data_IF_251071756982
#
_entry.id   IF_251071756982
#
_cell.length_a   1.000
_cell.length_b   1.000
_cell.length_c   1.000
_cell.angle_alpha   90.00
_cell.angle_beta   90.00
_cell.angle_gamma   90.00
#
_symmetry.space_group_name_H-M   'P 1'
#
loop_
_entity.id
_entity.type
_entity.pdbx_description
1 polymer ?
#
# COMPACT_ATOMS: atom_id res chain seq x y z
N UNK A 1 -29.30 32.96 36.34
CA UNK A 1 -28.93 31.94 35.37
C UNK A 1 -28.63 32.31 33.98
N UNK A 2 -27.90 32.54 32.99
CA UNK A 2 -27.50 32.38 32.01
C UNK A 2 -26.68 31.63 31.32
N UNK A 3 -27.05 30.51 31.68
CA UNK A 3 -25.86 29.53 30.85
C UNK A 3 -26.53 28.58 30.16
N UNK A 4 -28.03 28.75 29.72
CA UNK A 4 -28.78 27.72 28.74
C UNK A 4 -28.69 28.58 27.30
N UNK A 5 -28.47 30.16 27.27
CA UNK A 5 -28.40 30.54 26.52
C UNK A 5 -26.91 30.26 25.34
N UNK A 6 -25.98 30.26 25.74
CA UNK A 6 -25.05 29.78 25.09
C UNK A 6 -24.93 28.57 24.61
N UNK A 7 -25.54 27.56 25.82
CA UNK A 7 -25.29 26.41 25.21
C UNK A 7 -26.37 25.80 24.21
N UNK A 8 -27.19 26.82 23.68
CA UNK A 8 -27.94 26.87 22.74
C UNK A 8 -27.14 27.52 21.24
N UNK A 9 -26.84 28.37 21.77
CA UNK A 9 -25.90 29.39 20.28
C UNK A 9 -25.03 28.05 20.14
N UNK A 10 -24.16 27.61 21.07
CA UNK A 10 -22.82 26.27 20.67
C UNK A 10 -23.63 25.34 19.95
N UNK A 11 -24.26 24.50 20.08
CA UNK A 11 -25.38 23.88 19.70
C UNK A 11 -25.55 24.17 18.27
N UNK A 12 -26.13 25.59 17.83
CA UNK A 12 -26.77 25.59 16.48
C UNK A 12 -25.35 26.04 15.85
N UNK A 13 -24.48 26.37 16.27
CA UNK A 13 -23.11 26.63 15.63
C UNK A 13 -22.22 25.28 15.26
N UNK A 14 -22.77 24.28 16.30
CA UNK A 14 -22.13 22.91 15.63
C UNK A 14 -22.92 22.05 14.48
N UNK A 15 -23.98 22.50 14.65
CA UNK A 15 -25.12 21.72 13.91
C UNK A 15 -25.15 22.54 12.61
N UNK A 16 -25.13 23.54 12.89
CA UNK A 16 -24.40 24.53 11.07
C UNK A 16 -23.24 23.96 10.58
N UNK A 17 -22.28 24.11 11.48
CA UNK A 17 -21.23 23.43 11.10
C UNK A 17 -21.41 22.03 10.27
N UNK A 18 -21.76 21.45 11.03
CA UNK A 18 -22.27 20.43 10.44
C UNK A 18 -22.54 20.24 9.24
N UNK A 19 -23.45 20.31 8.92
CA UNK A 19 -24.36 20.81 7.94
C UNK A 19 -23.71 21.35 6.90
N UNK A 20 -23.36 22.60 7.10
CA UNK A 20 -22.06 23.27 5.68
C UNK A 20 -20.85 21.77 5.72
N UNK A 21 -20.58 21.50 6.32
CA UNK A 21 -19.19 20.30 5.84
C UNK A 21 -20.02 19.31 5.16
N UNK A 22 -21.38 18.79 5.23
CA UNK A 22 -22.52 17.60 4.68
C UNK A 22 -23.02 18.58 3.24
N UNK A 23 -23.27 19.97 3.17
CA UNK A 23 -23.55 20.51 2.22
C UNK A 23 -22.36 20.87 1.23
N UNK A 24 -21.01 21.09 1.92
CA UNK A 24 -20.07 21.51 0.97
C UNK A 24 -19.31 20.36 -0.15
N UNK A 25 -19.35 21.01 -1.48
CA UNK A 25 -19.19 19.68 -2.13
C UNK A 25 -17.66 19.46 -2.27
N UNK A 26 -17.78 18.29 -1.22
CA UNK A 26 -16.18 17.48 -1.14
C UNK A 26 -15.80 17.22 -2.91
N UNK A 27 -14.80 17.96 -3.28
CA UNK A 27 -14.06 17.72 -4.30
C UNK A 27 -14.94 16.27 -5.17
N UNK A 28 -15.44 16.77 -6.43
CA UNK A 28 -16.04 15.44 -7.48
C UNK A 28 -15.59 14.08 -7.12
N UNK A 29 -16.82 13.77 -6.74
CA UNK A 29 -17.08 12.21 -6.24
C UNK A 29 -16.83 11.51 -7.68
N UNK A 30 -15.89 10.42 -7.83
CA UNK A 30 -15.27 9.18 -8.60
C UNK A 30 -17.32 8.80 -8.20
N UNK A 31 -18.14 8.41 -9.43
CA UNK A 31 -19.41 8.20 -9.24
C UNK A 31 -19.38 6.47 -9.77
N UNK A 32 -18.13 5.95 -9.27
CA UNK A 32 -17.99 4.23 -9.56
C UNK A 32 -17.83 3.31 -8.57
N UNK A 33 -18.57 3.41 -7.24
CA UNK A 33 -18.33 2.70 -6.24
C UNK A 33 -19.64 2.70 -5.26
N UNK A 34 -20.03 1.46 -4.59
CA UNK A 34 -21.33 1.81 -3.61
C UNK A 34 -20.88 3.31 -2.57
N UNK A 35 -22.65 4.00 -2.35
CA UNK A 35 -22.62 5.28 -1.66
C UNK A 35 -21.50 5.92 -0.89
N UNK A 36 -21.03 6.66 -0.85
CA UNK A 36 -19.63 7.66 -0.06
C UNK A 36 -20.10 8.11 0.91
N UNK A 37 -21.50 8.08 1.77
CA UNK A 37 -22.25 8.69 2.63
C UNK A 37 -21.54 8.43 4.02
N UNK A 38 -20.51 8.28 4.26
CA UNK A 38 -20.02 7.90 5.95
C UNK A 38 -18.64 7.93 6.07
N UNK A 39 -18.26 8.37 7.02
CA UNK A 39 -16.38 8.26 7.41
C UNK A 39 -15.83 7.14 7.47
N UNK A 40 -17.39 6.23 8.00
CA UNK A 40 -16.35 4.88 8.57
C UNK A 40 -17.68 4.10 7.26
N UNK A 41 -17.84 4.40 5.68
CA UNK A 41 -18.25 3.31 4.39
C UNK A 41 -17.04 2.68 4.45
N UNK A 42 -17.81 1.50 4.04
CA UNK A 42 -17.09 0.13 3.40
C UNK A 42 -16.12 -0.15 3.65
N UNK A 43 -15.92 -0.47 5.19
CA UNK A 43 -15.20 -1.10 6.89
C UNK A 43 -15.51 -2.33 6.48
N UNK A 44 -16.52 -2.96 6.33
CA UNK A 44 -17.26 -4.08 6.21
C UNK A 44 -16.92 -4.80 4.87
N UNK A 45 -16.51 -3.75 3.94
CA UNK A 45 -15.97 -4.24 2.59
C UNK A 45 -14.16 -4.87 2.15
N UNK A 46 -13.57 -4.48 3.37
CA UNK A 46 -12.46 -4.69 3.46
C UNK A 46 -12.35 -6.77 3.85
N UNK A 47 -11.52 -7.51 3.04
CA UNK A 47 -11.01 -8.68 3.45
C UNK A 47 -11.22 -9.42 4.81
N UNK A 48 -12.08 -10.21 4.68
CA UNK A 48 -11.55 -11.02 6.19
C UNK A 48 -10.19 -11.48 6.24
N UNK A 49 -9.26 -11.52 7.68
CA UNK A 49 -8.38 -12.45 8.18
C UNK A 49 -7.82 -13.58 7.41
N UNK A 50 -9.31 -14.45 7.37
CA UNK A 50 -8.55 -16.27 6.82
C UNK A 50 -9.23 -15.99 5.42
N UNK A 51 -9.41 -14.66 4.51
CA UNK A 51 -9.50 -14.99 2.78
C UNK A 51 -8.37 -13.76 2.68
N UNK A 52 -7.97 -15.00 1.19
CA UNK A 52 -6.70 -13.97 0.18
C UNK A 52 -7.43 -12.73 -0.25
N UNK A 53 -6.54 -11.70 -0.29
CA UNK A 53 -7.21 -10.43 -0.43
C UNK A 53 -7.26 -10.45 -2.25
N UNK A 54 -6.84 -11.49 -2.82
CA UNK A 54 -6.76 -11.05 -4.08
C UNK A 54 -8.08 -11.62 -4.66
N UNK A 55 -8.40 -12.68 -3.86
CA UNK A 55 -10.08 -13.34 -4.63
C UNK A 55 -11.11 -12.47 -3.84
N UNK A 56 -10.70 -11.72 -2.60
CA UNK A 56 -11.95 -10.81 -2.44
C UNK A 56 -12.48 -9.96 -3.06
N UNK A 57 -10.92 -8.85 -3.64
CA UNK A 57 -11.33 -8.01 -4.64
C UNK A 57 -11.88 -8.38 -5.89
N UNK A 58 -11.31 -9.76 -6.47
CA UNK A 58 -11.85 -10.00 -7.53
C UNK A 58 -13.49 -10.08 -7.60
N UNK A 59 -14.14 -10.55 -7.05
CA UNK A 59 -15.83 -10.53 -6.73
C UNK A 59 -16.01 -8.93 -7.07
N UNK A 60 -15.13 -7.82 -6.53
CA UNK A 60 -15.70 -6.54 -7.11
C UNK A 60 -16.01 -6.09 -8.22
N UNK A 61 -14.51 -7.00 -9.38
CA UNK A 61 -14.64 -6.94 -10.42
C UNK A 61 -16.01 -7.41 -11.44
N UNK A 62 -16.87 -8.03 -10.72
CA UNK A 62 -18.28 -8.92 -11.22
C UNK A 62 -19.37 -8.05 -10.65
N UNK A 63 -19.19 -7.54 -9.68
CA UNK A 63 -20.35 -6.48 -9.22
C UNK A 63 -20.22 -5.12 -9.77
N UNK A 64 -19.17 -4.95 -9.87
CA UNK A 64 -18.78 -3.01 -9.99
C UNK A 64 -18.27 -2.75 -11.31
N UNK A 65 -17.27 -3.73 -12.03
CA UNK A 65 -17.62 -3.96 -13.56
C UNK A 65 -15.58 -3.75 -13.11
N UNK A 66 -14.81 -3.33 -14.18
CA UNK A 66 -13.71 -3.04 -14.53
C UNK A 66 -12.62 -2.63 -13.89
N UNK A 67 -13.78 -1.07 -13.24
CA UNK A 67 -12.76 -0.23 -12.43
C UNK A 67 -14.09 0.06 -11.77
N UNK A 68 -13.86 0.08 -10.40
CA UNK A 68 -14.58 0.84 -8.94
C UNK A 68 -13.96 0.96 -7.83
N UNK A 69 -14.55 1.29 -6.95
CA UNK A 69 -13.73 2.32 -5.82
C UNK A 69 -14.30 1.52 -4.53
N UNK A 70 -13.49 1.94 -2.98
CA UNK A 70 -14.27 1.63 -1.58
C UNK A 70 -13.33 2.29 -0.97
N UNK A 71 -14.60 3.04 -0.39
CA UNK A 71 -13.90 4.35 0.66
C UNK A 71 -13.58 3.85 2.26
N UNK A 72 -12.47 3.53 2.54
CA UNK A 72 -12.48 3.20 3.95
C UNK A 72 -11.68 4.29 4.89
N UNK A 73 -11.79 4.64 6.36
CA UNK A 73 -11.50 5.27 7.09
C UNK A 73 -11.07 6.72 6.09
N UNK A 74 -11.48 7.50 5.44
CA UNK A 74 -11.65 8.56 4.71
C UNK A 74 -10.47 8.02 3.16
N UNK A 75 -9.88 7.14 3.14
CA UNK A 75 -9.06 6.62 2.22
C UNK A 75 -9.54 5.86 1.15
N UNK A 76 -9.90 6.60 -0.27
CA UNK A 76 -10.43 5.62 -1.10
C UNK A 76 -9.13 5.20 -2.13
N UNK A 77 -9.62 3.63 -1.81
CA UNK A 77 -9.05 2.83 -2.44
C UNK A 77 -9.91 2.26 -4.02
N UNK A 78 -8.90 2.96 -5.36
CA UNK A 78 -9.69 2.87 -6.69
C UNK A 78 -8.69 1.17 -7.24
N UNK A 79 -9.79 -0.09 -6.99
CA UNK A 79 -9.62 -1.11 -7.89
C UNK A 79 -9.58 -1.04 -9.55
N UNK A 80 -8.66 -2.27 -9.69
CA UNK A 80 -8.28 -1.65 -11.25
C UNK A 80 -8.21 -3.18 -11.86
N UNK A 81 -9.00 -3.63 -12.93
CA UNK A 81 -8.68 -5.05 -12.97
C UNK A 81 -8.99 -5.55 -14.30
N UNK A 82 -8.60 -4.07 -15.22
CA UNK A 82 -8.38 -3.83 -16.55
C UNK A 82 -6.92 -4.17 -17.18
N UNK A 83 -6.39 -4.82 -17.59
CA UNK A 83 -5.24 -5.17 -17.56
C UNK A 83 -4.30 -3.67 -18.44
N UNK A 84 -4.95 -3.59 -19.30
CA UNK A 84 -4.65 -2.37 -20.18
C UNK A 84 -4.76 -0.97 -19.45
N UNK A 85 -5.42 -0.49 -18.85
CA UNK A 85 -5.48 0.43 -17.99
C UNK A 85 -4.66 0.67 -17.02
N UNK A 86 -4.03 -0.71 -16.04
CA UNK A 86 -3.56 -1.36 -14.95
C UNK A 86 -1.89 -0.87 -15.78
N UNK A 87 -1.86 -1.51 -16.73
CA UNK A 87 -0.32 -0.82 -17.47
C UNK A 87 0.20 0.46 -17.83
N UNK A 88 -1.06 1.42 -18.26
CA UNK A 88 -0.99 2.51 -18.53
C UNK A 88 -0.66 4.06 -16.81
N UNK A 89 -1.10 3.15 -16.14
CA UNK A 89 -1.30 3.87 -15.07
C UNK A 89 0.47 3.38 -14.26
N UNK A 90 0.71 2.09 -14.20
CA UNK A 90 1.89 2.09 -13.55
C UNK A 90 3.04 1.70 -14.64
N UNK A 91 3.22 1.63 -15.84
CA UNK A 91 4.34 1.45 -16.58
C UNK A 91 4.05 3.45 -17.63
N UNK A 92 3.56 3.41 -18.32
CA UNK A 92 3.68 4.71 -19.10
C UNK A 92 2.98 6.04 -18.46
N UNK A 93 2.52 5.84 -16.89
CA UNK A 93 2.30 7.38 -16.24
C UNK A 93 2.98 7.16 -14.65
N UNK A 94 3.59 6.30 -14.71
CA UNK A 94 4.36 5.77 -13.41
C UNK A 94 4.79 7.10 -12.68
N UNK A 95 5.44 8.10 -13.70
CA UNK A 95 5.90 9.52 -12.88
C UNK A 95 5.06 10.34 -11.78
N UNK A 96 3.44 10.11 -12.66
CA UNK A 96 2.34 10.95 -11.74
C UNK A 96 2.01 9.91 -10.77
N UNK A 97 1.76 8.62 -11.25
CA UNK A 97 0.70 7.89 -10.26
C UNK A 97 1.53 6.84 -9.28
N UNK A 98 2.72 6.83 -9.40
CA UNK A 98 3.89 6.24 -8.38
C UNK A 98 3.71 6.77 -7.22
N UNK A 99 3.00 8.12 -6.76
CA UNK A 99 2.93 8.18 -5.31
C UNK A 99 2.60 7.42 -4.34
N UNK A 100 3.72 7.06 -3.27
CA UNK A 100 3.70 6.57 -1.95
C UNK A 100 2.30 7.34 -1.20
N UNK A 101 1.20 6.46 -1.06
CA UNK A 101 0.84 6.95 0.25
C UNK A 101 1.49 7.40 1.69
N UNK A 102 1.39 8.76 2.20
CA UNK A 102 1.95 9.05 3.44
C UNK A 102 1.14 9.43 4.68
N UNK A 103 1.25 8.37 5.16
CA UNK A 103 0.95 8.06 6.55
C UNK A 103 1.47 8.87 8.06
N UNK A 104 0.92 9.61 8.64
CA UNK A 104 2.15 10.44 9.69
C UNK A 104 2.56 9.72 10.63
N UNK A 105 1.96 8.32 11.41
CA UNK A 105 2.05 7.53 11.95
C UNK A 105 3.22 6.72 11.39
N UNK A 106 3.18 5.99 10.23
CA UNK A 106 4.38 4.70 9.84
C UNK A 106 5.33 5.57 9.21
N UNK A 107 4.80 6.82 8.45
CA UNK A 107 6.45 7.89 7.42
C UNK A 107 6.74 8.70 9.00
N UNK A 108 5.97 9.35 9.74
CA UNK A 108 6.95 10.45 10.60
C UNK A 108 7.27 10.06 11.76
N UNK A 109 6.41 9.00 12.31
CA UNK A 109 6.36 8.33 14.05
C UNK A 109 7.78 6.90 13.59
N UNK A 110 7.41 6.15 12.77
CA UNK A 110 8.37 4.99 12.72
C UNK A 110 9.09 5.24 11.80
N UNK A 111 9.55 6.25 11.21
CA UNK A 111 10.68 6.89 10.43
C UNK A 111 10.48 5.98 9.07
N UNK A 112 9.73 5.72 8.77
CA UNK A 112 9.44 4.99 7.05
C UNK A 112 9.78 5.49 6.21
N UNK A 113 9.74 7.14 6.14
CA UNK A 113 10.37 8.44 5.03
C UNK A 113 11.38 8.01 4.82
N UNK A 114 12.73 7.11 5.71
CA UNK A 114 14.22 7.43 5.64
C UNK A 114 14.02 5.71 4.59
N UNK A 115 12.75 4.99 4.83
CA UNK A 115 13.18 3.76 4.00
C UNK A 115 13.02 3.85 1.92
N UNK A 116 13.65 3.71 1.59
CA UNK A 116 13.76 4.06 -0.19
C UNK A 116 12.18 3.33 -0.93
N UNK A 117 11.83 2.55 -0.01
CA UNK A 117 10.72 1.90 -0.45
C UNK A 117 9.37 2.46 -0.34
N UNK A 118 9.53 3.46 0.55
CA UNK A 118 8.56 4.20 1.51
C UNK A 118 8.48 5.76 1.29
N UNK A 119 9.18 5.95 0.30
CA UNK A 119 9.54 7.40 -0.18
C UNK A 119 9.07 7.72 -1.36
N UNK A 120 8.06 8.99 -0.78
CA UNK A 120 7.39 9.21 -2.20
C UNK A 120 8.53 9.79 -3.33
N UNK A 121 7.59 9.54 -4.25
CA UNK A 121 8.18 9.96 -5.69
C UNK A 121 9.13 11.65 -5.77
N UNK A 122 10.32 11.86 -5.29
CA UNK A 122 10.60 13.12 -5.11
C UNK A 122 12.18 12.62 -5.74
N UNK A 123 13.12 13.91 -6.10
CA UNK A 123 14.61 13.99 -6.37
C UNK A 123 15.49 13.04 -5.66
N UNK A 124 15.14 12.82 -4.18
CA UNK A 124 15.91 12.15 -3.19
C UNK A 124 15.33 10.62 -3.57
N UNK A 125 14.45 10.03 -3.86
CA UNK A 125 13.89 9.06 -4.22
C UNK A 125 14.56 8.59 -5.76
N UNK A 126 14.66 8.97 -6.98
CA UNK A 126 15.06 9.61 -7.89
C UNK A 126 16.88 9.07 -7.79
N UNK A 127 17.17 9.63 -6.86
CA UNK A 127 18.71 9.65 -6.58
C UNK A 127 18.78 8.52 -5.60
N UNK A 128 18.02 7.79 -4.93
CA UNK A 128 18.66 6.40 -4.30
C UNK A 128 18.31 5.25 -5.20
N UNK A 129 17.02 5.08 -5.89
CA UNK A 129 17.13 4.30 -6.80
C UNK A 129 17.77 4.42 -8.10
N UNK A 130 18.50 5.25 -8.25
CA UNK A 130 19.64 5.34 -9.42
C UNK A 130 20.85 4.62 -8.71
N UNK A 131 21.72 4.65 -7.33
CA UNK A 131 22.46 4.30 -6.98
C UNK A 131 21.77 2.59 -6.59
N UNK A 132 20.77 2.23 -6.30
CA UNK A 132 20.21 0.52 -5.90
C UNK A 132 20.33 0.53 -7.39
N UNK A 133 19.91 1.02 -8.65
CA UNK A 133 20.49 0.41 -10.00
C UNK A 133 21.91 -0.12 -9.87
N UNK A 134 22.92 0.71 -10.00
CA UNK A 134 24.21 0.34 -10.12
C UNK A 134 24.23 -1.12 -9.35
N UNK A 135 23.73 -1.72 -8.03
CA UNK A 135 23.78 -3.05 -7.49
C UNK A 135 23.05 -4.10 -8.58
N UNK A 136 22.00 -3.71 -9.11
CA UNK A 136 20.63 -4.38 -9.56
C UNK A 136 21.42 -4.83 -11.25
N UNK A 137 22.39 -3.87 -11.46
CA UNK A 137 22.70 -4.82 -12.87
C UNK A 137 23.73 -5.83 -13.22
N UNK A 138 23.16 -6.58 -14.34
CA UNK A 138 24.11 -8.10 -14.24
C UNK A 138 25.39 -8.29 -14.40
N UNK A 139 26.04 -7.26 -14.50
CA UNK A 139 27.41 -6.88 -14.10
C UNK A 139 28.12 -7.28 -12.80
N UNK A 140 26.76 -6.10 -12.16
CA UNK A 140 27.31 -6.31 -10.35
C UNK A 140 26.49 -7.19 -10.01
N UNK A 141 25.92 -8.16 -10.08
CA UNK A 141 25.19 -9.50 -9.76
C UNK A 141 26.26 -10.20 -10.01
N UNK A 142 27.08 -10.50 -11.13
CA UNK A 142 27.98 -11.48 -11.27
C UNK A 142 28.91 -11.69 -10.87
N UNK A 143 30.17 -10.66 -10.14
CA UNK A 143 30.47 -10.81 -9.25
C UNK A 143 30.24 -11.88 -7.77
N UNK A 144 28.72 -12.07 -7.55
CA UNK A 144 28.71 -12.67 -6.32
C UNK A 144 27.81 -14.11 -6.96
N UNK A 145 28.32 -14.33 -8.00
CA UNK A 145 27.91 -15.83 -8.64
C UNK A 145 28.36 -17.16 -8.18
N UNK A 146 29.88 -16.83 -8.04
CA UNK A 146 30.71 -18.41 -7.47
C UNK A 146 30.48 -18.28 -5.63
N UNK A 147 30.01 -17.63 -5.08
CA UNK A 147 29.32 -17.46 -3.61
C UNK A 147 28.18 -18.00 -3.78
N UNK A 148 27.28 -17.65 -4.32
CA UNK A 148 25.79 -18.43 -4.58
C UNK A 148 25.96 -19.48 -5.09
N UNK A 149 26.70 -20.00 -5.51
CA UNK A 149 26.79 -21.36 -6.31
C UNK A 149 26.89 -22.20 -5.26
N UNK A 150 28.50 -21.60 -4.27
CA UNK A 150 28.49 -22.05 -3.03
C UNK A 150 27.51 -22.74 -1.99
N UNK A 151 26.68 -21.46 -2.19
CA UNK A 151 25.88 -21.40 -0.97
C UNK A 151 24.77 -22.40 -1.77
N UNK A 152 24.44 -22.62 -2.76
CA UNK A 152 23.01 -23.43 -3.54
C UNK A 152 23.42 -24.69 -3.22
N UNK A 153 24.93 -25.23 -4.21
CA UNK A 153 25.52 -26.66 -3.54
C UNK A 153 25.00 -26.97 -1.66
N UNK A 154 25.50 -25.78 -1.02
CA UNK A 154 25.09 -26.22 0.63
C UNK A 154 23.80 -26.92 0.85
N UNK A 155 22.77 -25.47 0.08
CA UNK A 155 21.31 -25.62 0.86
C UNK A 155 20.56 -27.23 -0.09
N UNK A 156 21.18 -27.60 -1.46
CA UNK A 156 21.05 -28.75 -2.10
C UNK A 156 20.87 -30.09 -0.96
N UNK A 157 22.59 -29.93 -0.39
CA UNK A 157 22.89 -31.25 0.18
C UNK A 157 21.74 -31.21 1.58
N UNK A 158 21.75 -29.80 2.22
CA UNK A 158 20.98 -30.06 3.41
C UNK A 158 19.05 -30.51 2.63
N UNK A 159 18.33 -29.81 1.70
CA UNK A 159 17.41 -30.25 1.42
C UNK A 159 17.10 -31.85 1.40
N UNK A 160 18.57 -32.54 0.51
CA UNK A 160 18.38 -34.04 0.49
C UNK A 160 18.87 -34.19 1.80
N UNK A 161 18.87 -34.21 2.57
CA UNK A 161 19.16 -34.87 3.85
C UNK A 161 18.19 -34.41 4.75
N UNK A 162 17.27 -33.51 4.58
CA UNK A 162 16.12 -32.75 5.66
C UNK A 162 15.61 -32.75 4.97
N UNK A 163 14.69 -32.81 3.84
CA UNK A 163 13.79 -32.25 3.07
C UNK A 163 12.19 -31.53 3.90
N UNK A 164 12.05 -32.18 4.95
CA UNK A 164 11.18 -31.76 5.56
C UNK A 164 11.27 -30.44 6.21
N UNK A 165 12.41 -30.01 6.44
CA UNK A 165 13.24 -28.62 6.97
C UNK A 165 13.53 -27.64 5.96
N UNK A 166 13.61 -27.87 4.89
CA UNK A 166 13.40 -26.76 3.37
C UNK A 166 13.00 -25.09 4.22
N UNK A 167 12.50 -24.48 4.66
CA UNK A 167 12.16 -23.40 5.68
C UNK A 167 13.30 -22.68 6.32
N UNK A 168 13.54 -23.90 7.24
CA UNK A 168 14.55 -23.79 8.09
C UNK A 168 15.84 -23.56 7.84
N UNK A 169 16.20 -24.63 6.77
CA UNK A 169 17.73 -24.04 6.18
C UNK A 169 17.48 -22.50 5.25
N UNK A 170 16.61 -22.65 4.84
CA UNK A 170 16.40 -20.72 4.06
C UNK A 170 16.75 -19.97 5.38
N UNK A 171 16.18 -19.58 6.52
CA UNK A 171 16.21 -18.80 7.38
C UNK A 171 17.80 -18.86 7.85
N UNK A 172 18.42 -20.37 7.81
CA UNK A 172 19.76 -20.44 8.67
C UNK A 172 21.23 -19.63 7.42
N UNK A 173 20.33 -19.85 6.31
CA UNK A 173 21.63 -18.79 5.65
C UNK A 173 21.80 -17.80 5.36
N UNK A 174 21.09 -17.30 5.41
CA UNK A 174 20.48 -15.32 5.69
C UNK A 174 21.57 -15.22 7.01
N UNK A 175 21.95 -15.70 7.80
CA UNK A 175 22.59 -15.44 9.04
C UNK A 175 24.03 -15.14 8.70
N UNK A 176 24.38 -15.73 8.11
CA UNK A 176 25.84 -16.17 7.62
C UNK A 176 26.52 -14.98 7.12
N UNK A 177 25.60 -14.37 5.78
CA UNK A 177 26.07 -13.33 4.92
C UNK A 177 25.94 -11.96 5.88
N UNK A 178 25.25 -12.21 7.72
CA UNK A 178 25.26 -10.73 8.46
C UNK A 178 26.33 -10.22 8.90
N UNK A 179 27.29 -11.14 9.29
CA UNK A 179 28.47 -10.88 9.69
C UNK A 179 29.85 -10.09 9.08
#
# INVERSE_FOLDING_TARGET
MPNSFFTQLGALAVIGYIVLRYLSPTRRTLSLGPNQLSILANVKDLPPPDVLESQHWLKHKDLHGPISSVTVLGMTLVLIHDKKVAHGLLEENASETSGRLSMVFTNQMCGFEYIVLCQGYNSTFRHHRKLLREFGIKVSAAQFRDIQEVEVNRQLVHALNEPGKLLEHYRTQVRIFGK
#
